data_IF_676167250043
#
_entry.id   IF_676167250043
#
_cell.length_a   1.000
_cell.length_b   1.000
_cell.length_c   1.000
_cell.angle_alpha   90.00
_cell.angle_beta   90.00
_cell.angle_gamma   90.00
#
_symmetry.space_group_name_H-M   'P 1'
#
loop_
_entity.id
_entity.type
_entity.pdbx_description
1 polymer ?
#
# COMPACT_ATOMS: atom_id res chain seq x y z
N UNK A 1 -2.23 -12.47 27.99
CA UNK A 1 -1.56 -11.32 27.64
C UNK A 1 -1.64 -10.95 26.08
N UNK A 2 -1.75 -9.84 26.70
CA UNK A 2 -1.80 -8.32 25.76
C UNK A 2 -0.61 -8.58 24.62
N UNK A 3 -1.37 -8.97 23.44
CA UNK A 3 -0.53 -9.04 21.87
C UNK A 3 0.23 -8.42 21.62
N UNK A 4 0.93 -7.54 21.81
CA UNK A 4 1.54 -6.33 21.50
C UNK A 4 2.12 -6.58 19.65
N UNK A 5 1.85 -5.64 19.47
CA UNK A 5 3.14 -5.77 17.67
C UNK A 5 3.96 -4.50 17.67
N UNK A 6 5.16 -4.68 17.05
CA UNK A 6 6.32 -3.75 17.20
C UNK A 6 6.18 -3.59 15.41
N UNK A 7 5.69 -2.50 15.09
CA UNK A 7 5.17 -1.45 13.78
C UNK A 7 6.62 -0.82 13.36
N UNK A 8 7.25 -0.60 11.97
CA UNK A 8 8.21 -0.04 11.55
C UNK A 8 7.75 1.16 10.66
N UNK A 9 7.47 2.32 10.53
CA UNK A 9 6.93 3.22 9.85
C UNK A 9 8.46 3.47 8.63
N UNK A 10 8.23 3.15 7.60
CA UNK A 10 9.29 3.31 6.35
C UNK A 10 8.75 4.90 5.70
N UNK A 11 9.55 6.05 6.62
CA UNK A 11 8.76 6.76 6.54
C UNK A 11 10.38 7.06 5.03
N UNK A 12 9.95 7.01 3.60
CA UNK A 12 10.79 7.37 2.99
C UNK A 12 10.46 8.14 1.79
N UNK A 13 11.22 8.66 0.97
CA UNK A 13 11.09 9.73 0.22
C UNK A 13 11.22 9.06 -1.49
N UNK A 14 9.91 8.06 -2.28
CA UNK A 14 10.47 7.41 -3.24
C UNK A 14 10.26 8.14 -4.65
N UNK A 15 11.16 7.69 -5.31
CA UNK A 15 11.15 9.00 -6.85
C UNK A 15 10.12 8.02 -7.40
N UNK A 16 9.66 9.15 -7.98
CA UNK A 16 7.94 8.96 -9.09
C UNK A 16 8.42 8.55 -10.26
N UNK A 17 7.74 7.56 -11.08
CA UNK A 17 8.20 6.47 -11.89
C UNK A 17 9.19 5.78 -11.48
N UNK A 18 9.92 5.08 -10.78
CA UNK A 18 10.78 4.74 -10.40
C UNK A 18 10.64 3.74 -9.41
N UNK A 19 9.25 2.65 -10.25
CA UNK A 19 9.32 1.26 -9.51
C UNK A 19 10.10 0.44 -9.15
N UNK A 20 11.30 0.25 -9.64
CA UNK A 20 12.04 -1.07 -9.40
C UNK A 20 13.02 -0.31 -8.42
N UNK A 21 13.31 0.81 -8.65
CA UNK A 21 14.43 1.08 -7.25
C UNK A 21 13.86 1.71 -6.05
N UNK A 22 12.50 1.75 -5.48
CA UNK A 22 11.66 2.06 -4.83
C UNK A 22 11.05 0.66 -4.08
N UNK A 23 11.29 -0.34 -5.07
CA UNK A 23 10.88 -1.79 -4.05
C UNK A 23 11.92 -2.24 -3.92
N UNK A 24 13.22 -2.28 -4.57
CA UNK A 24 15.03 -2.67 -3.84
C UNK A 24 15.05 -1.77 -2.57
N UNK A 25 14.76 -0.35 -2.57
CA UNK A 25 14.96 0.17 -1.02
C UNK A 25 14.26 0.16 -0.33
N UNK A 26 12.74 -0.87 -0.63
CA UNK A 26 12.33 -1.25 0.49
C UNK A 26 12.20 -2.40 1.08
N UNK A 27 12.90 -3.38 0.41
CA UNK A 27 13.28 -4.84 0.02
C UNK A 27 14.56 -4.42 1.31
N UNK A 28 15.56 -3.84 0.67
CA UNK A 28 16.81 -3.17 1.71
C UNK A 28 16.67 -3.03 2.72
N UNK A 29 15.73 -2.12 2.99
CA UNK A 29 15.20 -1.74 4.05
C UNK A 29 14.50 -3.09 5.57
N UNK A 30 13.74 -3.31 4.75
CA UNK A 30 13.13 -5.18 5.81
C UNK A 30 13.98 -5.77 5.96
N UNK A 31 15.25 -5.92 4.86
CA UNK A 31 16.29 -6.78 5.38
C UNK A 31 17.35 -6.45 6.18
N UNK A 32 17.15 -5.38 6.90
CA UNK A 32 17.47 -4.86 7.86
C UNK A 32 17.26 -4.54 8.90
N UNK A 33 15.97 -4.52 9.10
CA UNK A 33 14.89 -4.82 10.35
C UNK A 33 15.53 -5.88 11.36
N UNK A 34 15.44 -5.55 12.62
CA UNK A 34 15.29 -6.23 13.77
C UNK A 34 13.96 -8.17 13.30
N UNK A 35 14.67 -8.78 14.05
CA UNK A 35 13.73 -9.70 13.76
C UNK A 35 12.24 -9.61 14.49
N UNK A 36 12.62 -9.00 15.60
CA UNK A 36 11.22 -8.80 16.53
C UNK A 36 10.25 -7.55 16.01
N UNK A 37 10.69 -7.01 14.72
CA UNK A 37 9.77 -6.19 13.89
C UNK A 37 8.54 -7.17 13.55
N UNK A 38 7.22 -6.93 13.51
CA UNK A 38 5.93 -7.83 13.06
C UNK A 38 5.49 -7.20 11.71
N UNK A 39 5.51 -5.37 11.24
CA UNK A 39 4.91 -5.10 10.28
C UNK A 39 6.11 -3.85 9.97
N UNK A 40 5.93 -3.88 8.64
CA UNK A 40 6.68 -2.77 7.57
C UNK A 40 6.11 -2.13 7.29
N UNK A 41 5.53 -0.93 6.96
CA UNK A 41 4.69 0.34 6.71
C UNK A 41 5.26 1.44 6.07
N UNK A 42 4.99 1.40 4.72
CA UNK A 42 5.10 2.04 3.87
C UNK A 42 3.88 2.51 3.35
N UNK A 43 4.63 4.50 2.85
CA UNK A 43 3.39 5.32 2.67
C UNK A 43 2.61 5.07 1.44
N UNK A 44 1.64 5.80 1.19
CA UNK A 44 0.57 5.91 0.37
C UNK A 44 1.33 5.91 -0.93
N UNK A 45 0.75 5.27 -2.24
CA UNK A 45 1.80 5.32 -3.61
C UNK A 45 3.37 5.09 -3.52
N UNK A 46 3.79 4.57 -2.17
CA UNK A 46 5.49 4.30 -2.54
C UNK A 46 5.65 3.40 -3.51
N UNK A 47 4.73 2.84 -4.39
CA UNK A 47 5.83 1.69 -5.28
C UNK A 47 6.23 2.59 -6.58
N UNK A 48 4.70 3.46 -7.19
CA UNK A 48 5.18 3.84 -8.04
C UNK A 48 5.83 6.13 -7.72
N UNK A 49 5.97 6.50 -6.49
CA UNK A 49 5.90 7.52 -5.93
C UNK A 49 4.33 8.09 -6.00
N UNK A 50 4.20 9.51 -5.67
CA UNK A 50 3.76 10.31 -5.68
C UNK A 50 3.47 11.97 -5.60
N UNK A 51 3.20 12.52 -6.76
CA UNK A 51 2.00 12.14 -7.01
C UNK A 51 2.55 11.64 -8.57
N UNK A 52 1.73 10.59 -8.90
CA UNK A 52 1.98 9.91 -10.21
C UNK A 52 1.21 10.42 -11.51
N UNK A 53 0.24 11.38 -11.83
CA UNK A 53 -0.12 11.79 -12.82
C UNK A 53 -0.65 10.87 -13.89
N UNK A 54 -0.28 10.99 -14.94
CA UNK A 54 -0.86 10.95 -16.33
C UNK A 54 0.45 9.15 -16.70
N UNK A 55 1.52 9.02 -15.54
CA UNK A 55 2.11 7.93 -15.91
C UNK A 55 1.34 6.41 -15.80
N UNK A 56 0.39 6.33 -14.66
CA UNK A 56 -0.32 5.69 -14.62
C UNK A 56 -1.15 4.63 -15.47
N UNK A 57 -1.63 5.47 -16.52
CA UNK A 57 -2.41 5.27 -17.24
C UNK A 57 -1.86 4.56 -18.47
N UNK A 58 -0.49 4.49 -18.65
CA UNK A 58 0.29 3.67 -19.27
C UNK A 58 0.54 1.91 -18.73
N UNK A 59 -0.52 0.95 -19.73
CA UNK A 59 -0.66 -0.75 -19.47
C UNK A 59 1.04 -1.17 -19.17
N UNK A 60 1.91 -0.33 -19.81
CA UNK A 60 2.99 -1.18 -19.30
C UNK A 60 4.18 -0.77 -18.17
N UNK A 61 3.09 0.14 -17.71
CA UNK A 61 3.91 0.91 -16.35
C UNK A 61 3.03 0.56 -15.20
N UNK A 62 1.38 -0.18 -15.44
CA UNK A 62 1.12 -0.45 -14.44
C UNK A 62 1.38 -2.51 -14.25
N UNK A 63 1.37 -2.96 -15.41
CA UNK A 63 2.20 -4.29 -15.90
C UNK A 63 3.66 -4.09 -15.11
N UNK A 64 4.67 -3.27 -14.96
CA UNK A 64 5.31 -3.11 -14.20
C UNK A 64 5.70 -3.36 -12.57
N UNK A 65 4.25 -2.30 -12.10
CA UNK A 65 4.00 -1.92 -10.97
C UNK A 65 3.48 -3.60 -10.29
N UNK A 66 2.58 -4.30 -11.06
CA UNK A 66 2.24 -5.73 -10.88
C UNK A 66 3.36 -6.71 -10.29
N UNK A 67 4.39 -6.47 -11.41
CA UNK A 67 5.22 -7.40 -11.26
C UNK A 67 6.31 -7.16 -10.24
N UNK A 68 6.66 -5.89 -9.89
CA UNK A 68 7.39 -5.88 -9.11
C UNK A 68 7.09 -6.15 -7.61
N UNK A 69 5.71 -6.14 -7.34
CA UNK A 69 4.58 -6.18 -6.63
C UNK A 69 5.30 -7.61 -5.88
N UNK A 70 5.19 -8.40 -6.98
CA UNK A 70 5.78 -10.11 -6.52
C UNK A 70 7.07 -10.25 -6.30
N UNK A 71 7.95 -9.31 -5.99
CA UNK A 71 9.34 -9.22 -5.57
C UNK A 71 8.74 -9.32 -3.81
N UNK A 72 7.83 -8.33 -3.61
CA UNK A 72 7.45 -7.92 -2.46
C UNK A 72 7.17 -9.10 -1.81
N UNK A 73 6.10 -9.70 -2.71
CA UNK A 73 5.44 -11.35 -1.72
C UNK A 73 6.76 -12.49 -1.48
N UNK A 74 7.81 -12.39 -2.42
CA UNK A 74 8.82 -13.07 -2.59
C UNK A 74 9.54 -13.19 -1.27
N UNK A 75 10.16 -11.98 -1.49
CA UNK A 75 10.98 -11.28 0.26
C UNK A 75 9.91 -11.65 1.58
N UNK A 76 8.65 -11.61 1.42
CA UNK A 76 7.82 -12.03 2.68
C UNK A 76 8.18 -13.70 3.06
N UNK A 77 8.05 -14.34 2.50
CA UNK A 77 8.35 -16.36 2.53
C UNK A 77 9.39 -16.11 3.72
N UNK A 78 10.20 -15.55 4.23
CA UNK A 78 11.19 -15.68 4.77
C UNK A 78 10.13 -15.96 6.61
N UNK A 79 8.99 -15.33 6.56
CA UNK A 79 7.89 -15.71 7.55
C UNK A 79 8.96 -14.36 8.86
N UNK A 80 9.11 -13.25 8.33
CA UNK A 80 9.59 -12.16 9.51
C UNK A 80 8.50 -10.72 9.51
N UNK A 81 8.70 -9.71 9.18
CA UNK A 81 7.82 -8.88 9.10
C UNK A 81 6.74 -8.62 7.88
N UNK A 82 5.69 -8.80 8.25
CA UNK A 82 4.53 -8.28 7.06
C UNK A 82 4.99 -7.17 6.36
N UNK A 83 4.80 -6.31 5.31
CA UNK A 83 4.30 -5.26 4.50
C UNK A 83 3.29 -4.74 4.12
N UNK A 84 2.85 -3.70 4.74
CA UNK A 84 2.20 -2.62 4.13
C UNK A 84 2.28 -1.74 3.08
N UNK A 85 2.01 -2.03 1.97
CA UNK A 85 2.39 -0.55 0.68
C UNK A 85 1.42 -0.22 0.03
N UNK A 86 1.23 1.56 -0.33
CA UNK A 86 0.40 1.79 -1.16
C UNK A 86 1.30 1.28 -2.82
N UNK A 87 0.20 1.23 -3.41
CA UNK A 87 0.68 0.94 -5.22
C UNK A 87 -0.76 1.32 -5.97
N UNK A 88 -0.18 2.00 -7.23
CA UNK A 88 -2.10 2.03 -8.14
C UNK A 88 -1.64 0.75 -8.18
N UNK A 89 -3.30 0.13 -8.81
CA UNK A 89 -3.20 -1.32 -9.44
C UNK A 89 -4.27 -1.43 -9.99
N UNK A 90 -4.21 -2.08 -12.16
CA UNK A 90 -5.58 -2.09 -12.57
C UNK A 90 -6.48 -3.47 -11.89
N UNK A 91 -7.96 -2.78 -12.19
CA UNK A 91 -8.96 -3.24 -11.47
C UNK A 91 -10.10 -3.23 -12.75
N UNK A 92 -10.18 -4.43 -13.51
CA UNK A 92 -10.56 -4.40 -14.67
C UNK A 92 -10.21 -3.31 -15.61
N UNK A 93 -11.30 -2.30 -15.50
CA UNK A 93 -10.87 -1.09 -16.84
C UNK A 93 -10.65 0.10 -16.04
N UNK A 94 -10.67 -0.09 -14.80
CA UNK A 94 -9.78 1.10 -13.88
C UNK A 94 -8.77 0.99 -13.35
N UNK A 95 -8.44 1.94 -12.70
CA UNK A 95 -7.08 2.20 -11.98
C UNK A 95 -7.72 2.36 -11.18
N UNK A 96 -7.01 1.51 -9.31
CA UNK A 96 -7.18 2.07 -8.08
C UNK A 96 -5.85 2.32 -7.51
N UNK A 97 -5.74 3.76 -6.66
CA UNK A 97 -4.90 4.02 -5.21
C UNK A 97 -5.26 2.75 -4.49
N UNK A 98 -4.30 2.04 -4.13
CA UNK A 98 -4.95 0.62 -2.78
C UNK A 98 -3.37 0.79 -2.51
N UNK A 99 -4.05 0.01 -0.98
CA UNK A 99 -2.82 -0.69 -0.18
C UNK A 99 -2.88 -2.07 -0.38
N UNK A 100 -1.96 -2.77 -0.47
CA UNK A 100 -1.29 -3.93 -0.28
C UNK A 100 -0.67 -4.48 0.95
N UNK A 101 -1.20 -5.68 1.75
CA UNK A 101 -0.99 -6.47 2.70
C UNK A 101 -0.74 -7.73 2.57
N UNK A 102 0.86 -7.90 2.54
CA UNK A 102 1.67 -8.70 2.13
C UNK A 102 2.57 -9.50 3.27
N UNK A 103 2.15 -10.70 3.21
CA UNK A 103 2.59 -11.62 4.78
C UNK A 103 3.06 -12.91 4.04
N UNK A 104 3.89 -13.50 4.39
CA UNK A 104 4.29 -15.05 4.54
C UNK A 104 4.04 -15.25 2.84
N UNK A 105 4.55 -14.68 2.05
CA UNK A 105 4.43 -14.92 0.55
C UNK A 105 3.47 -14.71 -0.17
N UNK A 106 2.12 -13.92 0.33
CA UNK A 106 1.03 -14.00 -0.15
C UNK A 106 0.71 -12.68 0.02
N UNK A 107 -0.38 -12.29 -0.64
CA UNK A 107 -0.98 -10.76 -0.67
C UNK A 107 -2.36 -11.31 -0.35
N UNK A 108 -2.23 -11.07 1.44
CA UNK A 108 -3.33 -11.41 2.21
C UNK A 108 -4.26 -10.61 2.07
N UNK A 109 -4.03 -9.07 1.71
CA UNK A 109 -5.34 -8.45 1.45
C UNK A 109 -5.09 -6.83 0.50
N UNK A 110 -6.55 -6.40 -0.04
CA UNK A 110 -5.96 -5.67 -0.84
C UNK A 110 -7.12 -4.44 -0.37
N UNK A 111 -6.63 -3.19 -0.27
CA UNK A 111 -7.66 -1.92 0.13
C UNK A 111 -7.45 -1.07 -0.95
N UNK A 112 -8.95 -0.53 -1.63
CA UNK A 112 -8.88 1.32 -2.27
C UNK A 112 -9.16 1.80 -1.71
N UNK A 113 -8.46 3.05 -1.91
CA UNK A 113 -8.61 4.00 -1.42
C UNK A 113 -10.47 4.39 -1.70
N UNK A 114 -11.28 5.04 -1.02
CA UNK A 114 -12.32 5.34 -0.94
C UNK A 114 -12.79 6.79 -1.29
N UNK A 115 -12.44 7.68 -0.45
CA UNK A 115 -11.92 9.41 -0.69
C UNK A 115 -10.59 9.91 -1.52
N UNK A 116 -11.13 9.91 -3.06
CA UNK A 116 -10.39 10.63 -3.59
C UNK A 116 -10.32 12.13 -3.93
N UNK A 117 -9.25 12.86 -3.10
CA UNK A 117 -9.48 14.61 -3.01
C UNK A 117 -9.26 14.94 -4.84
N UNK A 118 -10.01 16.15 -5.21
CA UNK A 118 -9.74 16.34 -6.38
C UNK A 118 -9.81 18.09 -6.20
N UNK A 119 -9.15 18.37 -4.96
CA UNK A 119 -9.20 20.21 -4.97
C UNK A 119 -7.65 20.92 -4.28
N UNK A 120 -7.37 22.04 -5.05
CA UNK A 120 -5.87 22.60 -4.92
C UNK A 120 -4.50 21.61 -6.03
N UNK A 121 -4.10 20.98 -5.00
CA UNK A 121 -2.86 20.20 -5.81
C UNK A 121 -3.32 18.18 -5.91
N UNK A 122 -4.48 17.92 -5.70
CA UNK A 122 -4.95 17.03 -5.78
C UNK A 122 -6.05 16.59 -7.03
N UNK A 123 -5.63 15.81 -8.21
CA UNK A 123 -6.68 15.43 -8.92
C UNK A 123 -7.17 14.24 -9.12
N UNK A 124 -7.20 13.17 -8.19
CA UNK A 124 -7.05 11.98 -8.11
C UNK A 124 -8.03 11.53 -8.82
N UNK A 125 -9.49 12.22 -8.87
CA UNK A 125 -10.63 11.57 -9.67
C UNK A 125 -10.63 11.64 -11.34
N UNK A 126 -9.62 11.96 -11.78
CA UNK A 126 -9.30 11.98 -13.20
C UNK A 126 -8.79 10.66 -13.20
N UNK A 127 -8.05 10.11 -12.41
CA UNK A 127 -7.01 9.06 -12.35
C UNK A 127 -7.36 7.91 -12.10
N UNK A 128 -7.82 7.53 -10.81
CA UNK A 128 -8.40 6.59 -10.06
C UNK A 128 -9.99 6.94 -10.03
N UNK A 129 -10.06 5.07 -10.01
CA UNK A 129 -11.85 4.97 -9.35
C UNK A 129 -11.92 4.45 -8.16
N UNK A 130 -12.85 5.70 -7.23
CA UNK A 130 -12.88 5.32 -5.89
C UNK A 130 -13.07 3.84 -5.27
N UNK A 131 -12.80 3.31 -4.43
CA UNK A 131 -13.06 2.10 -3.68
C UNK A 131 -14.26 1.93 -3.19
N UNK A 132 -14.30 0.52 -2.45
CA UNK A 132 -15.60 0.44 -1.45
C UNK A 132 -15.21 0.99 -0.17
N UNK A 133 -16.27 0.85 0.88
CA UNK A 133 -16.32 0.92 1.74
C UNK A 133 -15.89 -0.85 2.73
N UNK A 134 -14.65 -0.60 2.89
CA UNK A 134 -13.97 -2.15 3.38
C UNK A 134 -13.85 -2.33 4.79
N UNK A 135 -14.09 -3.59 5.77
CA UNK A 135 -13.39 -3.81 6.45
C UNK A 135 -12.23 -3.66 6.91
N UNK A 136 -12.00 -4.07 8.20
CA UNK A 136 -10.66 -4.35 8.57
C UNK A 136 -9.97 -5.35 8.12
N UNK A 137 -8.86 -5.72 8.13
CA UNK A 137 -7.62 -6.70 7.89
C UNK A 137 -7.23 -6.85 9.29
N UNK A 138 -6.80 -8.19 9.31
CA UNK A 138 -6.62 -9.06 10.34
C UNK A 138 -4.96 -9.42 9.98
N UNK A 139 -3.97 -8.79 10.67
CA UNK A 139 -2.64 -9.40 10.16
C UNK A 139 -2.07 -9.55 11.85
N UNK A 140 -1.40 -10.95 11.52
CA UNK A 140 -0.60 -11.09 12.90
C UNK A 140 -1.49 -11.39 14.18
N UNK A 141 -2.59 -11.87 13.82
CA UNK A 141 -3.66 -11.60 14.72
C UNK A 141 -4.13 -10.92 15.48
N UNK A 142 -4.66 -9.19 15.04
CA UNK A 142 -4.85 -8.17 15.24
C UNK A 142 -5.77 -7.13 14.21
N UNK A 143 -6.45 -6.81 14.39
CA UNK A 143 -7.42 -6.09 13.05
C UNK A 143 -6.78 -5.06 12.93
N UNK A 144 -6.44 -4.44 11.65
CA UNK A 144 -6.28 -3.46 11.88
C UNK A 144 -7.25 -2.11 10.49
N UNK A 145 -7.48 -1.21 10.58
CA UNK A 145 -8.19 -0.23 9.72
C UNK A 145 -7.19 0.02 8.69
N UNK A 146 -7.16 0.25 7.05
CA UNK A 146 -5.90 0.87 6.36
C UNK A 146 -6.79 2.18 5.76
N UNK A 147 -6.86 3.06 6.23
CA UNK A 147 -7.67 4.50 5.88
C UNK A 147 -6.38 4.79 5.29
N UNK A 148 -6.16 5.15 3.60
CA UNK A 148 -5.49 5.53 2.95
C UNK A 148 -5.11 7.36 2.44
N UNK A 149 -4.58 8.08 3.43
CA UNK A 149 -4.37 9.74 3.31
C UNK A 149 -6.20 10.14 3.69
N UNK A 150 -6.73 10.65 2.72
CA UNK A 150 -7.63 11.41 3.05
C UNK A 150 -8.83 10.73 3.48
N UNK A 151 -9.13 9.58 3.57
CA UNK A 151 -10.02 8.24 3.98
C UNK A 151 -10.02 8.48 5.13
N UNK A 152 -8.92 9.13 6.24
CA UNK A 152 -9.19 9.36 7.94
C UNK A 152 -9.61 10.18 7.65
N UNK A 153 -10.45 11.40 7.12
CA UNK A 153 -10.64 12.05 7.42
C UNK A 153 -12.26 12.26 7.02
N UNK A 154 -12.72 11.27 5.89
CA UNK A 154 -14.28 10.57 5.81
C UNK A 154 -15.07 9.86 7.20
N UNK A 155 -15.90 10.57 8.11
CA UNK A 155 -16.58 9.78 9.19
C UNK A 155 -17.24 8.82 8.73
N UNK A 156 -17.51 7.99 7.26
CA UNK A 156 -18.13 6.89 6.69
C UNK A 156 -17.39 6.05 6.90
N UNK A 157 -16.22 5.92 6.33
CA UNK A 157 -14.88 4.68 6.92
C UNK A 157 -14.44 4.86 8.24
N UNK A 158 -14.28 6.40 8.62
CA UNK A 158 -13.98 5.51 10.48
C UNK A 158 -15.08 5.30 11.08
N UNK A 159 -16.28 5.09 10.54
CA UNK A 159 -17.46 4.27 11.08
C UNK A 159 -17.63 2.54 10.61
N UNK A 160 -16.79 2.36 9.87
CA UNK A 160 -16.99 1.54 8.91
C UNK A 160 -15.70 0.45 9.22
N UNK A 161 -14.84 1.05 9.62
CA UNK A 161 -13.25 0.57 10.65
C UNK A 161 -13.42 0.38 11.98
N UNK A 162 -14.49 0.90 12.41
CA UNK A 162 -14.34 0.82 13.77
C UNK A 162 -15.36 -0.41 14.64
#
# INVERSE_FOLDING_TARGET
MDKKLKIALAQLNPLVGDVSGNIEKLISIRSKLNNDIDILVAPELYVSGYPIDDLVLREDFLNLVESEIDKLVQCTKDNKSAIIVGAPRKDNNHIKNSVFVIENGNIVSIKDKYELPNTGVFDEQRIFKQGSLEDCVTIKGIKFGLPICEDIWEKTVLEKLS
#
